data_IF_888041386764
#
_entry.id   IF_888041386764
#
_cell.length_a   1.000
_cell.length_b   1.000
_cell.length_c   1.000
_cell.angle_alpha   90.00
_cell.angle_beta   90.00
_cell.angle_gamma   90.00
#
_symmetry.space_group_name_H-M   'P 1'
#
loop_
_entity.id
_entity.type
_entity.pdbx_description
1 polymer ?
#
# COMPACT_ATOMS: atom_id res chain seq x y z
N UNK A 1 -17.05 8.78 -13.36
CA UNK A 1 -15.58 8.34 -13.96
C UNK A 1 -14.81 8.93 -13.07
N UNK A 2 -13.79 8.16 -12.50
CA UNK A 2 -12.72 8.14 -11.17
C UNK A 2 -12.00 8.95 -12.50
N UNK A 3 -11.31 10.41 -11.83
CA UNK A 3 -10.84 11.58 -11.99
C UNK A 3 -9.28 11.40 -12.22
N UNK A 4 -9.20 10.15 -11.04
CA UNK A 4 -7.74 9.98 -11.09
C UNK A 4 -7.08 8.86 -12.10
N UNK A 5 -7.91 8.86 -12.86
CA UNK A 5 -7.01 7.81 -14.18
C UNK A 5 -5.81 9.15 -15.17
N UNK A 6 -4.91 8.50 -14.75
CA UNK A 6 -3.43 9.36 -15.04
C UNK A 6 -3.69 9.35 -16.84
N UNK A 7 -3.71 10.35 -17.24
CA UNK A 7 -3.93 11.09 -18.44
C UNK A 7 -2.89 10.92 -18.91
N UNK A 8 -1.84 10.32 -18.64
CA UNK A 8 -0.39 10.12 -19.38
C UNK A 8 -0.64 9.02 -21.08
N UNK A 9 0.30 9.05 -21.69
CA UNK A 9 0.65 8.24 -23.01
C UNK A 9 1.19 6.92 -22.41
N UNK A 10 0.70 6.07 -21.34
CA UNK A 10 0.84 4.74 -20.74
C UNK A 10 0.15 3.40 -20.82
N UNK A 11 0.08 2.91 -20.33
CA UNK A 11 -1.68 1.44 -19.92
C UNK A 11 -2.31 2.01 -18.88
N UNK A 12 -3.25 1.93 -19.45
CA UNK A 12 -4.60 2.68 -18.71
C UNK A 12 -4.11 1.73 -17.32
N UNK A 13 -4.29 2.87 -15.70
CA UNK A 13 -3.96 2.84 -14.78
C UNK A 13 -5.74 1.63 -14.56
N UNK A 14 -5.49 0.08 -13.85
CA UNK A 14 -7.01 -0.16 -13.67
C UNK A 14 -7.03 -0.21 -12.24
N UNK A 15 -8.09 0.16 -11.53
CA UNK A 15 -8.29 0.18 -9.76
C UNK A 15 -8.83 -1.29 -9.36
N UNK A 16 -8.14 -2.36 -8.72
CA UNK A 16 -8.47 -2.93 -8.12
C UNK A 16 -9.26 -2.42 -6.64
N UNK A 17 -10.49 -3.03 -6.32
CA UNK A 17 -11.27 -3.19 -5.20
C UNK A 17 -11.30 -4.10 -4.56
N UNK A 18 -10.47 -4.62 -3.22
CA UNK A 18 -10.23 -5.59 -3.00
C UNK A 18 -8.72 -6.21 -2.24
N UNK A 19 -8.39 -7.20 -2.28
CA UNK A 19 -7.32 -7.91 -1.85
C UNK A 19 -6.92 -8.58 -3.20
N UNK A 20 -5.32 -8.70 -3.20
CA UNK A 20 -4.68 -8.97 -4.46
C UNK A 20 -3.52 -9.82 -3.84
N UNK A 21 -4.03 -10.86 -3.85
CA UNK A 21 -3.10 -12.11 -2.99
C UNK A 21 -2.28 -12.92 -4.43
N UNK A 22 -1.09 -13.47 -3.97
CA UNK A 22 -0.47 -14.28 -4.51
C UNK A 22 -0.77 -16.01 -4.25
N UNK A 23 -1.60 -16.63 -5.50
CA UNK A 23 -2.07 -17.58 -5.08
C UNK A 23 -1.04 -19.12 -5.89
N UNK A 24 0.15 -18.80 -6.36
CA UNK A 24 0.52 -19.43 -7.28
C UNK A 24 2.41 -19.52 -6.66
N UNK A 25 3.00 -19.97 -6.69
CA UNK A 25 4.30 -20.71 -6.79
C UNK A 25 4.65 -20.47 -5.25
N UNK A 26 5.62 -19.91 -4.81
CA UNK A 26 6.69 -19.76 -3.22
C UNK A 26 6.22 -18.81 -2.66
N UNK A 27 5.58 -17.38 -3.42
CA UNK A 27 4.93 -16.51 -2.29
C UNK A 27 3.57 -17.14 -2.24
N UNK A 28 3.07 -17.92 -1.96
CA UNK A 28 1.90 -18.44 -1.40
C UNK A 28 2.19 -17.75 0.18
N UNK A 29 0.85 -16.88 0.51
CA UNK A 29 0.93 -16.94 2.04
C UNK A 29 0.89 -17.68 2.65
N UNK A 30 1.76 -18.21 3.87
CA UNK A 30 1.68 -19.07 5.09
C UNK A 30 -0.21 -18.82 5.61
N UNK A 31 0.02 -20.09 5.64
CA UNK A 31 -1.59 -20.07 6.48
C UNK A 31 -1.93 -19.37 7.47
N UNK A 32 -0.75 -19.28 8.29
CA UNK A 32 -0.99 -18.17 9.36
C UNK A 32 -0.11 -16.69 9.09
N UNK A 33 0.30 -16.28 8.19
CA UNK A 33 0.86 -14.68 7.92
C UNK A 33 -0.55 -14.12 7.14
N UNK A 34 -0.52 -12.96 7.44
CA UNK A 34 -1.65 -12.13 7.06
C UNK A 34 -1.07 -11.77 5.60
N UNK A 35 -1.88 -11.59 4.43
CA UNK A 35 -1.54 -11.34 3.14
C UNK A 35 -0.85 -9.78 3.57
N UNK A 36 0.28 -9.72 2.55
CA UNK A 36 1.09 -8.81 2.19
C UNK A 36 0.03 -7.81 0.90
N UNK A 37 -0.16 -6.57 1.09
CA UNK A 37 0.24 -5.94 -0.03
C UNK A 37 0.89 -5.16 -0.87
N UNK A 38 1.04 -5.71 -2.20
CA UNK A 38 1.54 -6.29 -3.32
C UNK A 38 2.18 -4.55 -3.57
N UNK A 39 1.15 -3.85 -3.59
CA UNK A 39 1.57 -2.31 -3.89
C UNK A 39 0.76 -1.79 -3.67
N UNK A 40 1.45 -0.53 -2.21
CA UNK A 40 0.80 0.52 -1.11
C UNK A 40 0.14 1.39 -2.16
N UNK A 41 -1.11 1.34 -3.29
CA UNK A 41 -1.83 2.84 -3.26
C UNK A 41 -2.75 2.52 -2.37
N UNK A 42 -2.08 3.62 -1.29
CA UNK A 42 -3.15 3.67 -0.44
C UNK A 42 -4.24 4.65 -0.24
N UNK A 43 -5.13 4.30 -0.44
CA UNK A 43 -6.67 4.81 -0.64
C UNK A 43 -6.72 5.90 1.03
N UNK A 44 -6.33 5.37 2.02
CA UNK A 44 -6.13 5.93 3.25
C UNK A 44 -5.37 5.77 4.13
N UNK A 45 -4.08 6.77 4.29
CA UNK A 45 -3.22 7.04 4.84
C UNK A 45 -2.88 6.17 6.44
N UNK A 46 -4.04 6.71 7.15
CA UNK A 46 -4.09 5.99 8.17
C UNK A 46 -3.89 4.57 8.48
N UNK A 47 -5.12 4.03 7.96
CA UNK A 47 -4.96 2.46 7.50
C UNK A 47 -3.70 1.92 7.25
N UNK A 48 -2.77 2.38 6.31
CA UNK A 48 -2.00 1.91 5.80
C UNK A 48 -0.63 2.02 6.89
N UNK A 49 -0.10 3.23 7.77
CA UNK A 49 0.60 3.24 8.54
C UNK A 49 0.32 2.07 10.31
N UNK A 50 -1.44 1.97 10.09
CA UNK A 50 -1.73 1.17 11.39
C UNK A 50 -0.92 -0.39 10.56
N UNK A 51 -1.33 -0.63 9.25
CA UNK A 51 -0.98 -1.93 9.18
C UNK A 51 0.51 -2.25 8.98
N UNK A 52 1.33 -1.04 8.68
CA UNK A 52 2.78 -1.15 8.74
C UNK A 52 3.17 -1.56 9.94
N UNK A 53 3.10 -0.47 11.32
CA UNK A 53 3.01 -0.38 12.25
C UNK A 53 2.94 -2.23 13.30
N UNK A 54 1.81 -1.99 12.81
CA UNK A 54 1.23 -3.86 13.37
C UNK A 54 2.10 -5.15 12.84
N UNK A 55 2.79 -4.91 11.26
CA UNK A 55 3.42 -5.84 10.75
C UNK A 55 4.75 -5.92 11.12
N UNK A 56 5.30 -4.86 11.96
CA UNK A 56 6.47 -4.35 11.82
C UNK A 56 6.66 -3.67 13.68
N UNK A 57 6.46 -4.96 15.03
CA UNK A 57 6.50 -4.62 15.83
C UNK A 57 8.07 -3.55 16.67
N UNK A 58 8.89 -4.01 15.73
CA UNK A 58 10.63 -3.97 16.08
C UNK A 58 10.89 -2.23 15.52
N UNK A 59 9.70 -1.75 14.72
CA UNK A 59 10.15 -0.43 14.11
C UNK A 59 9.74 0.45 14.91
N UNK A 60 10.57 1.71 15.23
CA UNK A 60 10.25 2.86 15.47
C UNK A 60 9.27 3.58 15.09
N UNK A 61 8.07 3.68 15.92
CA UNK A 61 6.50 3.65 15.35
C UNK A 61 6.92 5.52 15.12
N UNK A 62 7.17 6.58 15.56
CA UNK A 62 7.30 7.71 15.69
C UNK A 62 8.41 8.02 13.71
N UNK A 63 9.48 7.12 13.65
CA UNK A 63 10.27 7.44 12.21
C UNK A 63 9.02 6.79 11.38
N UNK A 64 8.18 6.00 11.62
CA UNK A 64 7.10 5.67 10.30
C UNK A 64 6.11 6.84 10.31
N UNK A 65 5.65 7.47 11.24
CA UNK A 65 5.05 8.36 11.01
C UNK A 65 5.59 9.19 10.38
N UNK A 66 6.65 10.14 10.54
CA UNK A 66 7.73 11.04 10.16
C UNK A 66 7.70 10.47 8.00
N UNK A 67 7.55 9.49 7.90
CA UNK A 67 8.03 8.85 6.94
C UNK A 67 6.60 9.24 6.15
N UNK A 68 5.60 8.53 7.18
CA UNK A 68 4.06 8.85 6.10
C UNK A 68 4.04 10.44 6.35
N UNK A 69 4.25 11.22 6.98
CA UNK A 69 3.41 12.31 6.96
C UNK A 69 4.56 12.87 5.62
N UNK A 70 5.74 12.92 5.37
CA UNK A 70 6.54 13.56 4.77
C UNK A 70 6.22 12.93 3.14
N UNK A 71 5.79 11.77 3.26
CA UNK A 71 5.50 10.71 1.41
C UNK A 71 4.08 11.71 1.70
N UNK A 72 3.12 11.85 2.20
CA UNK A 72 1.88 12.67 2.23
C UNK A 72 2.19 14.32 2.07
N UNK A 73 3.15 14.91 2.12
CA UNK A 73 3.21 16.03 1.99
C UNK A 73 3.78 16.33 0.60
N UNK A 74 4.85 15.33 0.43
CA UNK A 74 6.02 15.68 -1.27
C UNK A 74 5.59 14.83 -2.09
N UNK A 75 5.06 13.60 -2.35
CA UNK A 75 4.60 12.91 -3.11
C UNK A 75 3.26 13.43 -4.25
N UNK A 76 3.52 13.45 -5.22
CA UNK A 76 2.51 13.93 -6.06
C UNK A 76 1.49 12.88 -6.42
N UNK A 77 2.06 11.74 -5.80
CA UNK A 77 1.08 10.36 -6.41
C UNK A 77 0.29 9.93 -5.50
N UNK A 78 0.34 10.47 -4.41
CA UNK A 78 -0.31 9.87 -3.36
C UNK A 78 -1.50 10.44 -2.91
#
# INVERSE_FOLDING_TARGET
LDDRILNGRGAKPFSIYGELEHRVGDLLPNLRKQTAYAQLYIYDSASALNACISRNPQLNTDILKIIQDNLMEYNPFV
#
